data_IF_643037753497
#
_entry.id   IF_643037753497
#
_cell.length_a   1.000
_cell.length_b   1.000
_cell.length_c   1.000
_cell.angle_alpha   90.00
_cell.angle_beta   90.00
_cell.angle_gamma   90.00
#
_symmetry.space_group_name_H-M   'P 1'
#
loop_
_entity.id
_entity.type
_entity.pdbx_description
1 polymer ?
#
# COMPACT_ATOMS: atom_id res chain seq x y z
N UNK A 1 8.17 3.13 31.33
CA UNK A 1 6.94 2.25 30.30
C UNK A 1 7.14 0.74 30.81
N UNK A 2 5.68 0.66 30.84
CA UNK A 2 5.11 -0.76 31.51
C UNK A 2 5.08 -1.71 30.43
N UNK A 3 6.01 -2.86 29.94
CA UNK A 3 6.74 -3.62 28.56
C UNK A 3 5.53 -4.58 28.91
N UNK A 4 4.35 -4.26 29.96
CA UNK A 4 3.00 -4.78 29.65
C UNK A 4 1.64 -5.00 28.85
N UNK A 5 1.75 -4.12 27.87
CA UNK A 5 0.62 -4.02 27.56
C UNK A 5 1.23 -4.50 26.32
N UNK A 6 0.84 -5.17 25.61
CA UNK A 6 0.78 -5.91 24.31
C UNK A 6 0.06 -4.80 23.06
N UNK A 7 0.50 -4.11 22.48
CA UNK A 7 -0.40 -3.60 21.43
C UNK A 7 -1.46 -4.36 20.72
N UNK A 8 -3.09 -4.19 20.86
CA UNK A 8 -3.81 -5.10 20.12
C UNK A 8 -3.57 -4.43 18.77
N UNK A 9 -3.04 -3.22 18.36
CA UNK A 9 -3.46 -2.72 16.74
C UNK A 9 -2.26 -3.67 15.80
N UNK A 10 -0.98 -4.08 16.43
CA UNK A 10 0.41 -4.01 16.18
C UNK A 10 0.01 -5.54 14.59
N UNK A 11 -0.84 -6.06 14.95
CA UNK A 11 -1.00 -7.31 14.05
C UNK A 11 -2.33 -6.46 12.90
N UNK A 12 -2.99 -5.60 13.26
CA UNK A 12 -4.29 -4.75 12.37
C UNK A 12 -2.90 -4.24 11.50
N UNK A 13 -2.29 -3.41 11.77
CA UNK A 13 -1.41 -2.41 11.26
C UNK A 13 -0.84 -3.31 10.22
N UNK A 14 0.38 -4.32 10.89
CA UNK A 14 0.86 -5.15 9.92
C UNK A 14 -0.03 -5.62 8.63
N UNK A 15 -1.05 -6.49 9.19
CA UNK A 15 -1.86 -7.08 7.69
C UNK A 15 -2.80 -5.72 6.88
N UNK A 16 -3.03 -4.94 7.10
CA UNK A 16 -3.54 -3.68 6.31
C UNK A 16 -2.19 -3.30 5.96
N UNK A 17 -1.17 -2.99 6.37
CA UNK A 17 0.07 -2.90 5.20
C UNK A 17 0.47 -3.03 4.64
N UNK A 18 0.33 -4.63 5.00
CA UNK A 18 0.93 -5.55 3.44
C UNK A 18 -0.11 -5.95 2.66
N UNK A 19 -1.19 -6.08 2.67
CA UNK A 19 -2.41 -5.61 1.73
C UNK A 19 -2.20 -4.70 1.23
N UNK A 20 -2.02 -3.47 1.48
CA UNK A 20 -2.35 -2.39 0.60
C UNK A 20 -0.69 -2.49 -0.42
N UNK A 21 0.19 -2.55 0.22
CA UNK A 21 1.51 -3.08 -0.62
C UNK A 21 0.75 -3.60 -1.76
N UNK A 22 0.11 -4.81 -1.58
CA UNK A 22 -0.19 -6.26 -2.22
C UNK A 22 -0.60 -5.69 -3.79
N UNK A 23 -1.56 -4.86 -2.87
CA UNK A 23 -3.15 -3.71 -3.34
C UNK A 23 -2.12 -3.30 -4.82
N UNK A 24 -1.17 -2.52 -4.17
CA UNK A 24 -0.32 -1.71 -5.07
C UNK A 24 0.51 -2.45 -6.41
N UNK A 25 1.26 -3.58 -5.61
CA UNK A 25 1.54 -4.29 -6.78
C UNK A 25 0.46 -4.95 -7.90
N UNK A 26 0.17 -5.04 -7.37
CA UNK A 26 -1.17 -5.69 -8.33
C UNK A 26 -1.90 -5.47 -9.34
N UNK A 27 -2.12 -3.94 -8.78
CA UNK A 27 -2.38 -2.50 -10.01
C UNK A 27 -1.34 -2.70 -11.00
N UNK A 28 -0.25 -2.52 -10.31
CA UNK A 28 0.71 -2.54 -11.42
C UNK A 28 1.15 -3.84 -12.09
N UNK A 29 0.67 -4.67 -11.68
CA UNK A 29 0.98 -6.23 -12.33
C UNK A 29 0.60 -6.36 -13.46
N UNK A 30 -1.52 -6.05 -13.15
CA UNK A 30 -2.47 -6.12 -14.25
C UNK A 30 -2.68 -4.80 -15.56
N UNK A 31 -1.85 -4.28 -14.95
CA UNK A 31 -2.16 -2.95 -16.27
C UNK A 31 -3.04 -3.41 -17.50
N UNK A 32 -4.07 -3.33 -17.59
CA UNK A 32 -4.92 -3.29 -19.00
C UNK A 32 -5.38 -2.15 -18.81
N UNK A 33 -5.30 -1.41 -18.24
CA UNK A 33 -5.75 0.25 -18.00
C UNK A 33 -4.97 1.09 -18.17
N UNK A 34 -3.62 0.64 -18.66
CA UNK A 34 -2.39 1.65 -19.15
C UNK A 34 -2.53 2.00 -20.77
N UNK A 35 -3.23 1.31 -21.24
CA UNK A 35 -3.14 1.37 -22.90
C UNK A 35 -4.87 1.60 -22.92
N UNK A 36 -5.94 1.63 -22.32
CA UNK A 36 -7.30 2.01 -21.95
C UNK A 36 -7.80 3.24 -21.99
N UNK A 37 -6.89 3.84 -21.04
CA UNK A 37 -6.77 5.31 -20.80
C UNK A 37 -7.49 6.40 -21.41
N UNK A 38 -6.69 6.38 -22.87
CA UNK A 38 -7.14 7.13 -23.89
C UNK A 38 -5.99 8.59 -23.35
N UNK A 39 -5.48 8.88 -22.41
CA UNK A 39 -4.65 9.36 -21.67
C UNK A 39 -3.76 9.10 -20.88
N UNK A 40 -1.94 9.85 -21.30
CA UNK A 40 -0.91 9.64 -20.73
C UNK A 40 -0.99 10.22 -19.32
N UNK A 41 -1.72 11.34 -19.49
CA UNK A 41 -1.73 11.70 -18.17
C UNK A 41 -2.54 11.01 -17.18
N UNK A 42 -3.57 10.18 -17.56
CA UNK A 42 -3.93 9.00 -16.69
C UNK A 42 -3.50 8.13 -16.31
N UNK A 43 -2.76 7.59 -17.07
CA UNK A 43 -1.39 6.78 -17.28
C UNK A 43 -0.88 6.37 -15.64
N UNK A 44 -0.16 8.34 -15.98
CA UNK A 44 0.73 8.52 -14.57
C UNK A 44 0.24 8.90 -13.50
N UNK A 45 -0.84 9.36 -13.28
CA UNK A 45 -1.55 9.72 -12.16
C UNK A 45 -2.06 7.85 -11.64
N UNK A 46 -2.52 6.94 -12.47
CA UNK A 46 -2.51 5.58 -11.68
C UNK A 46 -1.01 5.19 -11.14
N UNK A 47 -0.30 4.92 -11.92
CA UNK A 47 1.01 4.36 -11.60
C UNK A 47 1.29 5.51 -10.00
N UNK A 48 1.15 6.39 -10.32
CA UNK A 48 1.57 7.75 -9.25
C UNK A 48 0.99 6.95 -7.73
N UNK A 49 -0.52 6.39 -8.06
CA UNK A 49 -1.50 6.04 -7.27
C UNK A 49 -1.13 5.16 -6.28
N UNK A 50 -0.08 3.76 -7.75
CA UNK A 50 -0.24 2.23 -7.39
C UNK A 50 0.90 2.29 -6.74
N UNK A 51 2.46 3.46 -6.61
CA UNK A 51 3.47 3.42 -5.94
C UNK A 51 2.93 3.86 -5.08
N UNK A 52 2.12 5.08 -4.68
CA UNK A 52 1.51 5.36 -3.21
C UNK A 52 1.07 4.45 -2.63
N UNK A 53 0.53 4.12 -3.30
CA UNK A 53 -0.65 2.77 -2.17
C UNK A 53 0.60 1.36 -1.68
N UNK A 54 1.68 1.10 -2.55
CA UNK A 54 3.11 0.96 -2.14
C UNK A 54 3.79 0.96 -0.86
N UNK A 55 3.86 2.57 -0.73
CA UNK A 55 4.50 3.54 -0.43
C UNK A 55 3.96 3.48 1.68
N UNK A 56 2.73 3.70 1.25
CA UNK A 56 0.95 4.24 2.53
C UNK A 56 1.74 2.79 2.79
N UNK A 57 1.45 1.83 2.48
CA UNK A 57 1.38 0.46 2.82
C UNK A 57 2.42 -0.34 3.67
N UNK A 58 3.51 -0.10 3.27
CA UNK A 58 4.90 -0.20 3.86
C UNK A 58 5.22 0.75 4.96
N UNK A 59 5.03 2.16 4.84
CA UNK A 59 4.83 2.85 6.22
C UNK A 59 4.06 2.22 7.33
N UNK A 60 2.83 1.71 7.15
CA UNK A 60 2.10 1.68 8.02
C UNK A 60 2.55 0.36 8.89
N UNK A 61 2.71 -1.14 7.90
CA UNK A 61 3.37 -1.98 8.45
C UNK A 61 5.07 -1.51 9.31
N UNK A 62 5.42 -0.82 8.94
CA UNK A 62 6.83 -0.29 9.63
C UNK A 62 6.59 0.45 10.82
N UNK A 63 5.24 1.20 11.40
CA UNK A 63 5.21 2.20 11.95
C UNK A 63 4.67 1.27 12.86
N UNK A 64 3.25 0.43 12.45
CA UNK A 64 2.95 -1.05 13.30
C UNK A 64 3.74 -2.00 13.98
N UNK A 65 4.78 -2.29 13.67
CA UNK A 65 5.81 -3.19 14.44
C UNK A 65 6.75 -2.32 15.52
N UNK A 66 6.77 -0.75 15.34
CA UNK A 66 7.90 -0.14 16.34
C UNK A 66 7.04 0.29 17.41
#
# INVERSE_FOLDING_TARGET
MNRYISDPLEPLGTAFGVLLVLIGIGTLIGMPWAYKSGSVLLMLGQIFGAVAAIGIGAALAWIART
#
